data_IF_338530046015
#
_entry.id   IF_338530046015
#
_cell.length_a   1.000
_cell.length_b   1.000
_cell.length_c   1.000
_cell.angle_alpha   90.00
_cell.angle_beta   90.00
_cell.angle_gamma   90.00
#
_symmetry.space_group_name_H-M   'P 1'
#
loop_
_entity.id
_entity.type
_entity.pdbx_description
1 polymer ?
#
# COMPACT_ATOMS: atom_id res chain seq x y z
N UNK A 1 12.45 -13.84 7.22
CA UNK A 1 11.98 -12.00 6.50
C UNK A 1 12.50 -11.03 7.32
N UNK A 2 13.20 -10.15 6.83
CA UNK A 2 14.02 -9.17 7.50
C UNK A 2 12.33 -8.20 7.99
N UNK A 3 13.00 -6.94 8.13
CA UNK A 3 12.04 -5.97 9.24
C UNK A 3 11.14 -5.37 8.15
N UNK A 4 12.35 -4.74 7.07
CA UNK A 4 11.67 -4.01 5.87
C UNK A 4 10.58 -4.98 4.89
N UNK A 5 11.05 -6.36 4.94
CA UNK A 5 9.71 -7.24 4.11
C UNK A 5 8.38 -7.39 4.84
N UNK A 6 8.69 -7.39 6.48
CA UNK A 6 7.11 -7.82 7.25
C UNK A 6 6.76 -6.11 7.09
N UNK A 7 7.34 -5.64 7.23
CA UNK A 7 6.60 -4.04 7.00
C UNK A 7 5.61 -3.54 5.75
N UNK A 8 6.53 -4.25 4.59
CA UNK A 8 5.57 -3.80 3.71
C UNK A 8 4.77 -5.14 3.40
N UNK A 9 4.44 -6.43 4.21
CA UNK A 9 2.79 -7.29 4.18
C UNK A 9 2.39 -6.42 4.94
N UNK A 10 2.57 -5.80 5.94
CA UNK A 10 1.89 -5.54 6.89
C UNK A 10 0.66 -4.12 6.59
N UNK A 11 1.80 -3.34 5.70
CA UNK A 11 0.95 -2.61 4.48
C UNK A 11 0.09 -3.09 3.57
N UNK A 12 0.81 -4.12 3.11
CA UNK A 12 -0.56 -4.80 1.75
C UNK A 12 -1.37 -5.24 2.43
N UNK A 13 -1.17 -5.68 3.55
CA UNK A 13 -2.58 -6.55 4.32
C UNK A 13 -3.78 -5.77 5.17
N UNK A 14 -3.36 -4.50 5.50
CA UNK A 14 -3.95 -3.19 6.11
C UNK A 14 -4.67 -2.59 4.80
N UNK A 15 -4.18 -2.28 3.93
CA UNK A 15 -4.56 -1.66 2.37
C UNK A 15 -6.05 -2.55 1.86
N UNK A 16 -5.76 -4.12 1.95
CA UNK A 16 -6.61 -4.73 1.91
C UNK A 16 -7.70 -5.08 2.52
N UNK A 17 -7.34 -5.20 3.72
CA UNK A 17 -8.73 -4.89 4.90
C UNK A 17 -9.17 -3.59 4.74
N UNK A 18 -8.58 -2.70 4.32
CA UNK A 18 -9.74 -1.35 4.04
C UNK A 18 -10.30 -1.27 2.74
N UNK A 19 -9.70 -1.71 1.68
CA UNK A 19 -10.73 -1.92 0.56
C UNK A 19 -12.03 -2.72 0.48
N UNK A 20 -11.94 -3.73 1.54
CA UNK A 20 -13.08 -4.56 1.76
C UNK A 20 -13.96 -3.58 2.78
N UNK A 21 -13.64 -2.43 3.66
CA UNK A 21 -14.84 -2.03 3.73
C UNK A 21 -15.08 -0.37 3.78
N UNK A 22 -14.53 -0.41 2.38
CA UNK A 22 -14.86 1.15 1.68
C UNK A 22 -15.75 0.95 0.84
N UNK A 23 -16.57 1.94 -0.04
CA UNK A 23 -17.30 1.51 -1.21
C UNK A 23 -16.46 1.67 -2.37
N UNK A 24 -16.93 0.46 -3.32
CA UNK A 24 -16.14 0.50 -4.65
C UNK A 24 -16.06 2.17 -5.17
N UNK A 25 -14.37 1.81 -5.69
CA UNK A 25 -13.54 3.72 -6.26
C UNK A 25 -13.37 4.34 -5.30
N UNK A 26 -13.58 4.32 -4.05
CA UNK A 26 -13.05 5.02 -3.02
C UNK A 26 -11.35 5.47 -3.30
N UNK A 27 -10.90 4.70 -3.66
CA UNK A 27 -9.20 5.12 -4.35
C UNK A 27 -9.27 5.58 -5.34
N UNK A 28 -9.99 5.80 -6.59
CA UNK A 28 -10.01 6.15 -7.56
C UNK A 28 -9.66 7.98 -7.72
N UNK A 29 -9.93 8.77 -6.59
CA UNK A 29 -9.37 9.72 -6.92
C UNK A 29 -8.11 9.97 -6.49
N UNK A 30 -7.15 9.10 -6.22
CA UNK A 30 -5.92 8.55 -6.21
C UNK A 30 -4.89 7.84 -6.87
N UNK A 31 -4.83 8.46 -8.32
CA UNK A 31 -4.28 7.89 -9.54
C UNK A 31 -2.37 7.48 -9.17
N UNK A 32 -1.91 8.42 -8.21
CA UNK A 32 -0.38 8.36 -8.19
C UNK A 32 -0.56 6.91 -7.55
N UNK A 33 -0.94 6.74 -7.23
CA UNK A 33 -0.82 5.16 -6.68
C UNK A 33 -1.35 3.90 -7.11
N UNK A 34 -0.58 3.29 -7.42
CA UNK A 34 -0.91 1.75 -8.33
C UNK A 34 -1.30 0.80 -6.96
N UNK A 35 -2.91 1.07 -6.38
CA UNK A 35 -3.15 0.27 -5.26
C UNK A 35 -3.66 -0.98 -5.53
N UNK A 36 -3.70 -1.78 -6.72
CA UNK A 36 -3.46 -3.34 -7.01
C UNK A 36 -2.38 -3.50 -6.67
N UNK A 37 -1.32 -3.09 -6.78
CA UNK A 37 -0.04 -3.67 -6.82
C UNK A 37 0.36 -3.43 -5.04
N UNK A 38 -0.23 -2.33 -4.52
CA UNK A 38 0.15 -1.92 -2.87
C UNK A 38 -0.86 -2.54 -2.20
N UNK A 39 -2.25 -3.17 -2.43
CA UNK A 39 -2.88 -4.25 -1.82
C UNK A 39 -2.10 -5.44 -2.21
N UNK A 40 -1.19 -5.70 -3.49
CA UNK A 40 -0.45 -6.80 -3.74
C UNK A 40 0.16 -7.16 -3.10
N UNK A 41 0.98 -6.21 -2.46
CA UNK A 41 2.50 -6.67 -1.73
C UNK A 41 2.92 -7.99 -1.09
N UNK A 42 1.47 -8.12 -0.07
CA UNK A 42 2.03 -9.36 0.70
C UNK A 42 2.18 -10.37 -0.09
N UNK A 43 1.33 -10.78 -0.88
CA UNK A 43 1.64 -11.87 -2.39
C UNK A 43 2.58 -12.39 -2.88
N UNK A 44 3.06 -10.73 -3.36
CA UNK A 44 4.42 -10.90 -3.93
C UNK A 44 5.65 -11.35 -3.35
N UNK A 45 5.55 -10.76 -1.92
CA UNK A 45 6.62 -10.64 -1.03
C UNK A 45 7.01 -12.38 -0.17
N UNK A 46 5.44 -12.76 0.31
CA UNK A 46 5.29 -14.38 0.34
C UNK A 46 5.80 -15.32 -0.43
N UNK A 47 5.48 -15.19 -1.75
CA UNK A 47 6.35 -15.90 -2.45
C UNK A 47 7.66 -15.61 -3.22
N UNK A 48 7.54 -14.61 -4.05
CA UNK A 48 8.78 -14.24 -4.34
C UNK A 48 10.24 -14.07 -3.23
N UNK A 49 10.11 -14.11 -1.88
CA UNK A 49 11.18 -13.95 -0.97
C UNK A 49 12.06 -14.34 -1.62
N UNK A 50 12.32 -15.14 -1.95
CA UNK A 50 13.41 -15.75 -2.04
C UNK A 50 14.80 -15.33 -3.82
N UNK A 51 13.78 -14.84 -4.37
CA UNK A 51 14.26 -13.81 -5.13
C UNK A 51 14.05 -12.29 -5.52
N UNK A 52 14.02 -12.18 -4.72
CA UNK A 52 13.92 -10.52 -3.84
C UNK A 52 14.76 -9.66 -4.09
N UNK A 53 14.60 -9.10 -5.29
CA UNK A 53 16.00 -8.14 -5.70
C UNK A 53 16.09 -6.61 -4.96
N UNK A 54 17.21 -6.64 -3.83
CA UNK A 54 17.21 -4.71 -3.05
C UNK A 54 16.53 -4.04 -3.97
N UNK A 55 17.29 -4.09 -4.87
CA UNK A 55 16.90 -3.31 -5.91
C UNK A 55 15.74 -2.39 -5.60
N UNK A 56 14.76 -3.58 -6.11
CA UNK A 56 13.15 -3.68 -6.23
C UNK A 56 12.66 -3.16 -5.17
N UNK A 57 12.77 -3.44 -3.55
CA UNK A 57 12.31 -3.05 -2.59
C UNK A 57 12.84 -1.70 -1.82
N UNK A 58 14.35 -1.68 -2.09
CA UNK A 58 14.88 -0.02 -1.83
C UNK A 58 14.00 0.68 -2.92
N UNK A 59 13.74 0.70 -4.40
CA UNK A 59 13.01 1.21 -5.54
C UNK A 59 11.28 1.66 -4.78
N UNK A 60 10.79 0.68 -4.06
CA UNK A 60 9.56 0.72 -3.73
C UNK A 60 9.76 1.39 -2.45
N UNK A 61 10.39 1.26 -1.70
CA UNK A 61 10.83 2.40 -0.25
C UNK A 61 10.92 3.87 -0.86
N UNK A 62 11.49 3.89 -1.81
CA UNK A 62 12.37 5.34 -1.74
C UNK A 62 11.03 6.37 -2.86
N UNK A 63 10.17 5.71 -3.85
CA UNK A 63 9.62 5.97 -4.93
C UNK A 63 8.15 5.82 -4.58
N UNK A 64 7.76 4.63 -4.60
CA UNK A 64 6.53 4.36 -4.20
C UNK A 64 5.77 4.49 -2.68
N UNK A 65 6.77 4.21 -1.37
CA UNK A 65 5.86 4.60 -0.07
C UNK A 65 5.84 5.61 -0.04
N UNK A 66 6.34 6.84 -0.50
CA UNK A 66 6.23 8.30 0.15
C UNK A 66 4.98 8.51 -0.61
N UNK A 67 4.60 8.48 -1.90
CA UNK A 67 3.01 8.51 -2.74
C UNK A 67 2.29 7.81 -1.88
N UNK A 68 2.27 6.45 -1.55
CA UNK A 68 1.14 5.59 -0.67
C UNK A 68 0.90 6.56 0.42
N UNK A 69 1.94 6.88 1.04
CA UNK A 69 2.12 7.87 2.70
C UNK A 69 1.04 9.08 2.39
N UNK A 70 1.42 9.68 1.16
CA UNK A 70 0.71 10.98 1.02
C UNK A 70 -0.57 11.02 0.65
N UNK A 71 -1.07 9.70 0.33
CA UNK A 71 -2.33 9.35 -0.55
C UNK A 71 -3.39 9.23 0.47
N UNK A 72 -2.65 7.94 1.71
CA UNK A 72 -3.18 7.61 2.66
C UNK A 72 -3.48 9.09 3.56
N UNK A 73 -2.69 9.95 3.70
CA UNK A 73 -2.85 11.03 4.70
C UNK A 73 -3.89 11.88 4.33
N UNK A 74 -4.03 11.88 2.62
CA UNK A 74 -4.96 12.89 2.17
C UNK A 74 -6.00 12.01 2.32
N UNK A 75 -6.38 10.82 1.85
CA UNK A 75 -7.60 9.92 2.41
C UNK A 75 -8.23 9.93 3.78
N UNK A 76 -7.05 9.90 4.93
CA UNK A 76 -7.63 9.94 6.37
C UNK A 76 -8.37 11.57 6.54
N UNK A 77 -7.28 12.58 5.83
CA UNK A 77 -8.46 13.79 6.36
C UNK A 77 -9.06 14.22 5.48
N UNK A 78 -9.66 13.37 4.15
CA UNK A 78 -11.45 13.65 3.53
C UNK A 78 -12.57 12.64 4.12
N UNK A 79 -11.86 11.52 4.96
CA UNK A 79 -12.93 10.69 5.95
C UNK A 79 -13.01 11.71 7.47
N UNK A 80 -12.41 12.77 7.61
CA UNK A 80 -12.62 13.78 9.10
C UNK A 80 -13.95 14.40 8.18
N UNK A 81 -13.71 14.92 7.33
CA UNK A 81 -14.55 16.25 6.55
C UNK A 81 -16.04 15.36 6.55
N UNK A 82 -15.94 14.48 5.66
CA UNK A 82 -17.15 13.84 5.91
C UNK A 82 -17.80 12.72 6.62
N UNK A 83 -17.75 13.24 7.47
CA UNK A 83 -18.41 12.35 8.84
C UNK A 83 -19.36 11.41 8.61
N UNK A 84 -19.05 10.80 9.33
CA UNK A 84 -20.32 9.21 9.77
C UNK A 84 -21.17 9.81 10.77
#
# INVERSE_FOLDING_TARGET
MDAIGMMLIAIGESLKMIDKHVPPGFFADYPEVNWRAAKGMRDFLSHAYWDLEIETVFNACKESLPKLKDACERLAAGVGENGV
#
